data_IF_381285719888
#
_entry.id   IF_381285719888
#
_cell.length_a   1.000
_cell.length_b   1.000
_cell.length_c   1.000
_cell.angle_alpha   90.00
_cell.angle_beta   90.00
_cell.angle_gamma   90.00
#
_symmetry.space_group_name_H-M   'P 1'
#
loop_
_entity.id
_entity.type
_entity.pdbx_description
1 polymer ?
#
# COMPACT_ATOMS: atom_id res chain seq x y z
N UNK A 1 -4.76 55.90 -6.02
CA UNK A 1 -3.46 55.90 -6.93
C UNK A 1 -3.27 54.70 -6.01
N UNK A 2 -3.66 53.27 -6.32
CA UNK A 2 -2.40 52.50 -7.71
C UNK A 2 -1.06 52.61 -7.37
N UNK A 3 -0.19 51.39 -6.86
CA UNK A 3 -0.45 49.94 -7.49
C UNK A 3 -0.17 48.79 -6.73
N UNK A 4 -0.74 47.55 -6.77
CA UNK A 4 0.18 46.17 -6.67
C UNK A 4 1.28 45.71 -7.06
N UNK A 5 2.06 45.32 -6.60
CA UNK A 5 3.20 44.32 -6.79
C UNK A 5 3.54 42.92 -6.27
N UNK A 6 2.33 42.01 -6.36
CA UNK A 6 2.97 40.90 -5.49
C UNK A 6 3.35 40.12 -6.52
N UNK A 7 4.54 39.76 -6.38
CA UNK A 7 5.36 38.92 -7.57
C UNK A 7 6.36 37.96 -7.03
N UNK A 8 5.64 36.22 -7.21
CA UNK A 8 6.45 35.16 -7.12
C UNK A 8 7.92 34.92 -6.64
N UNK A 9 7.19 33.76 -5.59
CA UNK A 9 8.58 32.99 -4.84
C UNK A 9 7.74 31.87 -5.27
N UNK A 10 7.75 31.57 -6.74
CA UNK A 10 7.53 30.22 -6.80
C UNK A 10 8.75 29.58 -6.45
N UNK A 11 8.93 28.83 -4.96
CA UNK A 11 10.17 28.11 -4.34
C UNK A 11 9.55 26.37 -4.94
N UNK A 12 10.24 26.12 -6.06
CA UNK A 12 10.37 24.45 -6.29
C UNK A 12 10.25 23.20 -5.23
N UNK A 13 8.89 22.72 -5.33
CA UNK A 13 8.70 21.90 -5.14
C UNK A 13 8.95 20.57 -5.80
N UNK A 14 10.54 20.50 -5.53
CA UNK A 14 10.90 19.20 -6.06
C UNK A 14 10.45 17.95 -5.04
N UNK A 15 9.27 17.72 -5.82
CA UNK A 15 8.64 16.01 -5.76
C UNK A 15 9.88 14.83 -6.00
N UNK A 16 11.34 15.23 -5.03
CA UNK A 16 11.24 13.32 -4.92
C UNK A 16 10.28 12.24 -5.02
N UNK A 17 10.39 11.51 -5.54
CA UNK A 17 9.33 10.07 -5.46
C UNK A 17 9.80 9.47 -4.28
N UNK A 18 8.99 9.67 -3.20
CA UNK A 18 8.99 9.24 -1.97
C UNK A 18 7.36 8.27 -2.22
N UNK A 19 7.92 7.01 -1.87
CA UNK A 19 6.96 6.29 -2.03
C UNK A 19 5.92 6.80 -0.51
N UNK A 20 4.47 7.15 -1.31
CA UNK A 20 3.77 7.64 -0.19
C UNK A 20 3.62 6.92 1.23
N UNK A 21 4.72 6.98 2.03
CA UNK A 21 4.05 6.12 3.24
C UNK A 21 3.06 6.92 3.93
N UNK A 22 1.93 6.09 4.36
CA UNK A 22 0.90 6.61 4.64
C UNK A 22 0.83 5.89 6.55
N UNK A 23 0.93 6.90 7.13
CA UNK A 23 0.72 6.37 8.86
C UNK A 23 -0.62 6.40 8.84
N UNK A 24 -1.59 5.41 9.54
CA UNK A 24 -3.03 4.80 9.54
C UNK A 24 -2.95 4.95 11.30
N UNK A 25 -3.78 5.89 11.49
CA UNK A 25 -4.38 5.64 12.99
C UNK A 25 -5.64 4.32 13.12
N UNK A 26 -5.29 3.41 13.35
CA UNK A 26 -6.84 2.08 13.58
C UNK A 26 -7.10 2.18 15.33
N UNK A 27 -8.37 1.42 15.32
CA UNK A 27 -8.86 0.38 16.99
C UNK A 27 -7.61 -0.19 17.10
N UNK A 28 -6.97 -0.83 16.40
CA UNK A 28 -6.08 -1.81 16.78
C UNK A 28 -4.61 -1.09 16.99
N UNK A 29 -4.45 0.08 16.86
CA UNK A 29 -2.86 0.63 16.59
C UNK A 29 -2.76 1.59 15.34
N UNK A 30 -1.28 1.78 15.58
CA UNK A 30 -1.01 2.58 14.31
C UNK A 30 -0.85 1.54 12.99
N UNK A 31 -0.62 1.66 11.62
CA UNK A 31 0.09 1.12 10.69
C UNK A 31 0.47 1.99 9.67
N UNK A 32 1.55 1.71 8.90
CA UNK A 32 1.66 2.13 7.63
C UNK A 32 1.69 1.56 6.25
N UNK A 33 0.74 2.28 5.53
CA UNK A 33 0.67 1.92 3.77
C UNK A 33 1.01 2.23 3.15
N UNK A 34 2.11 1.75 2.77
CA UNK A 34 2.84 1.91 1.47
C UNK A 34 2.26 1.50 -0.10
N UNK A 35 2.91 2.52 -0.79
CA UNK A 35 2.59 1.81 -2.38
C UNK A 35 4.03 1.74 -3.04
N UNK A 36 3.57 0.10 -3.24
CA UNK A 36 5.06 -0.53 -4.25
C UNK A 36 4.74 -1.02 -5.47
N UNK A 37 5.16 0.23 -6.43
CA UNK A 37 4.91 -0.10 -7.81
C UNK A 37 5.90 -0.68 -8.57
N UNK A 38 6.76 -1.58 -7.76
CA UNK A 38 6.89 -2.84 -7.92
C UNK A 38 6.85 -4.08 -8.16
N UNK A 39 6.48 -4.36 -6.51
CA UNK A 39 5.55 -5.70 -6.43
C UNK A 39 4.35 -6.25 -7.32
N UNK A 40 4.93 -7.25 -7.80
CA UNK A 40 4.29 -8.50 -8.73
C UNK A 40 3.44 -9.18 -8.12
N UNK A 41 1.97 -9.09 -7.27
CA UNK A 41 0.73 -10.05 -6.92
C UNK A 41 0.89 -11.15 -7.95
N UNK A 42 0.88 -12.54 -7.72
CA UNK A 42 0.78 -13.51 -7.95
C UNK A 42 -0.55 -13.89 -7.23
N UNK A 43 -1.47 -14.44 -8.01
CA UNK A 43 -2.82 -15.45 -7.47
C UNK A 43 -3.10 -16.75 -8.36
N UNK A 44 -2.30 -17.30 -8.10
CA UNK A 44 -2.01 -18.77 -8.74
C UNK A 44 -3.54 -19.16 -8.60
N UNK A 45 -4.22 -19.55 -9.91
CA UNK A 45 -5.95 -20.08 -10.01
C UNK A 45 -5.66 -21.79 -10.80
N UNK A 46 -6.49 -22.65 -9.50
CA UNK A 46 -6.47 -23.49 -10.38
C UNK A 46 -7.80 -23.75 -11.45
N UNK A 47 -7.63 -24.50 -12.44
CA UNK A 47 -9.08 -24.85 -13.00
C UNK A 47 -9.55 -25.86 -12.85
N UNK A 48 -10.80 -26.24 -13.19
CA UNK A 48 -11.94 -27.48 -12.97
C UNK A 48 -11.30 -28.25 -13.62
N UNK A 49 -10.50 -28.41 -13.93
CA UNK A 49 -9.47 -29.60 -15.05
C UNK A 49 -8.47 -30.06 -14.26
N UNK A 50 -8.06 -29.16 -13.38
CA UNK A 50 -6.50 -29.54 -12.88
C UNK A 50 -5.33 -28.58 -13.18
N UNK A 51 -5.60 -27.66 -14.39
CA UNK A 51 -4.48 -27.05 -14.65
C UNK A 51 -4.02 -26.14 -13.72
N UNK A 52 -3.18 -25.45 -13.32
CA UNK A 52 -2.59 -23.99 -12.62
C UNK A 52 -2.28 -23.38 -13.73
N UNK A 53 -2.99 -22.20 -13.67
CA UNK A 53 -2.69 -20.83 -14.22
C UNK A 53 -1.91 -20.23 -13.41
N UNK A 54 -0.44 -19.89 -14.17
CA UNK A 54 -0.40 -18.62 -13.19
C UNK A 54 -0.62 -16.97 -14.15
N UNK A 55 -1.31 -16.27 -13.64
CA UNK A 55 -1.90 -14.90 -14.23
C UNK A 55 -0.72 -14.03 -14.46
N UNK A 56 -0.54 -13.37 -15.37
CA UNK A 56 0.18 -12.16 -15.22
C UNK A 56 -0.10 -11.29 -14.43
N UNK A 57 1.47 -11.16 -13.37
CA UNK A 57 1.58 -10.45 -12.13
C UNK A 57 0.81 -9.02 -12.33
N UNK A 58 -0.26 -8.72 -11.56
CA UNK A 58 -0.85 -7.78 -10.77
C UNK A 58 0.42 -6.56 -10.25
N UNK A 59 0.96 -5.74 -11.12
CA UNK A 59 2.17 -4.71 -10.62
C UNK A 59 1.66 -3.47 -10.16
N UNK A 60 1.98 -3.45 -8.84
CA UNK A 60 1.61 -2.23 -7.85
C UNK A 60 1.23 -3.06 -6.97
N UNK A 61 1.23 -2.60 -5.25
CA UNK A 61 0.59 -3.69 -4.48
C UNK A 61 0.39 -2.52 -3.31
N UNK A 62 -0.44 -2.37 -2.36
CA UNK A 62 0.15 -2.27 -1.12
C UNK A 62 0.39 -2.55 0.01
N UNK A 63 1.22 -1.91 0.50
CA UNK A 63 1.99 -2.89 1.57
C UNK A 63 1.99 -2.46 2.46
N UNK A 64 1.24 -3.72 4.26
CA UNK A 64 1.47 -3.01 5.35
C UNK A 64 2.10 -3.22 5.90
N UNK A 65 2.66 -1.83 6.92
CA UNK A 65 4.18 -2.21 7.75
C UNK A 65 3.90 -1.94 9.25
N UNK A 66 4.43 -1.99 10.26
CA UNK A 66 4.64 -1.39 11.60
C UNK A 66 4.90 0.34 11.07
N UNK A 67 5.19 1.29 11.80
CA UNK A 67 5.49 2.66 12.11
C UNK A 67 6.92 2.16 11.88
N UNK A 68 7.65 1.55 12.46
CA UNK A 68 8.88 1.62 12.53
C UNK A 68 9.36 0.70 10.98
N UNK A 69 8.79 0.57 10.29
CA UNK A 69 9.37 -0.10 8.99
C UNK A 69 9.19 -1.50 9.06
N UNK A 70 8.99 -2.66 10.41
CA UNK A 70 8.90 -3.45 10.67
C UNK A 70 7.97 -4.59 10.01
N UNK A 71 8.07 -5.67 9.75
CA UNK A 71 6.77 -6.31 8.97
C UNK A 71 5.58 -5.98 9.89
N UNK A 72 4.97 -6.28 9.74
CA UNK A 72 3.39 -6.17 10.18
C UNK A 72 3.24 -7.93 10.32
N UNK A 73 2.67 -8.20 11.58
CA UNK A 73 2.94 -9.97 11.73
C UNK A 73 1.25 -10.44 11.03
N UNK A 74 1.08 -11.72 10.96
CA UNK A 74 0.43 -12.76 10.48
C UNK A 74 -0.80 -12.21 11.73
N UNK A 75 -0.56 -12.11 13.15
CA UNK A 75 -1.97 -11.90 14.28
C UNK A 75 -2.69 -10.44 13.83
N UNK A 76 -2.20 -9.36 13.13
CA UNK A 76 -2.36 -8.07 13.16
C UNK A 76 -3.41 -8.17 11.91
N UNK A 77 -4.17 -9.00 11.33
CA UNK A 77 -4.82 -8.77 10.37
C UNK A 77 -6.27 -7.98 10.18
N UNK A 78 -6.34 -7.90 10.97
CA UNK A 78 -7.50 -6.91 11.42
C UNK A 78 -6.94 -5.30 11.40
N UNK A 79 -5.81 -4.99 11.98
CA UNK A 79 -5.43 -3.99 12.27
C UNK A 79 -4.80 -3.56 10.36
N UNK A 80 -4.34 -4.56 9.57
CA UNK A 80 -4.02 -4.27 7.80
C UNK A 80 -5.63 -3.97 7.16
N UNK A 81 -6.21 -4.43 7.93
CA UNK A 81 -7.73 -4.51 7.18
C UNK A 81 -8.28 -2.62 7.31
N UNK A 82 -8.41 -2.51 8.61
CA UNK A 82 -8.32 -1.29 9.28
C UNK A 82 -7.49 -0.21 8.38
N UNK A 83 -6.25 -0.60 8.58
CA UNK A 83 -5.51 0.70 7.63
C UNK A 83 -5.92 0.65 6.30
N UNK A 84 -5.58 -0.15 5.46
CA UNK A 84 -6.36 -0.39 3.68
C UNK A 84 -7.35 -0.16 4.14
N UNK A 85 -8.56 -0.06 4.29
CA UNK A 85 -9.78 0.34 4.57
C UNK A 85 -10.04 2.05 4.39
N UNK A 86 -8.87 2.49 5.56
CA UNK A 86 -9.07 4.01 5.85
C UNK A 86 -8.23 4.80 4.67
N UNK A 87 -7.03 4.17 4.43
CA UNK A 87 -6.24 4.74 3.00
C UNK A 87 -6.84 4.54 1.87
N UNK A 88 -8.12 3.27 1.70
CA UNK A 88 -8.61 3.28 0.60
C UNK A 88 -10.15 4.08 0.71
N UNK A 89 -10.00 4.90 1.36
CA UNK A 89 -11.55 6.23 1.88
C UNK A 89 -12.63 5.49 2.24
N UNK A 90 -12.18 4.32 2.79
CA UNK A 90 -14.03 3.53 3.74
C UNK A 90 -13.76 2.34 2.79
N UNK A 91 -13.18 2.13 1.83
CA UNK A 91 -13.04 0.54 1.15
C UNK A 91 -12.19 -0.37 1.23
N UNK A 92 -12.13 -1.80 1.61
CA UNK A 92 -11.23 -2.30 1.77
C UNK A 92 -10.90 -2.91 0.56
N UNK A 93 -9.33 -2.76 0.24
CA UNK A 93 -8.94 -2.89 -1.30
C UNK A 93 -8.88 -4.60 -1.67
N UNK A 94 -9.31 -5.03 -2.50
CA UNK A 94 -8.95 -6.64 -2.75
C UNK A 94 -7.85 -7.08 -2.71
N UNK A 95 -7.56 -8.85 -2.38
CA UNK A 95 -6.86 -9.46 -2.67
C UNK A 95 -5.83 -9.21 -1.59
N UNK A 96 -6.48 -9.26 -0.33
CA UNK A 96 -5.54 -8.83 0.80
C UNK A 96 -4.86 -10.28 0.60
N UNK A 97 -3.39 -10.41 1.17
CA UNK A 97 -2.80 -11.62 1.23
C UNK A 97 -1.46 -11.36 2.29
N UNK A 98 -1.28 -12.32 3.27
CA UNK A 98 -0.18 -12.26 3.78
C UNK A 98 1.16 -13.17 2.64
N UNK A 99 1.98 -12.12 2.51
CA UNK A 99 3.12 -12.29 1.84
C UNK A 99 4.55 -12.52 2.43
N UNK A 100 5.55 -13.19 2.37
CA UNK A 100 6.83 -13.11 2.32
C UNK A 100 7.63 -11.73 1.29
N UNK A 101 8.03 -10.56 2.00
CA UNK A 101 8.81 -10.07 1.36
C UNK A 101 10.21 -10.77 1.42
N UNK A 102 10.96 -10.36 0.20
CA UNK A 102 12.60 -11.02 -0.26
C UNK A 102 13.55 -10.69 0.86
N UNK A 103 13.01 -9.77 1.45
CA UNK A 103 14.41 -9.23 3.03
C UNK A 103 13.88 -10.39 4.09
N UNK A 104 13.44 -11.19 4.25
CA UNK A 104 13.70 -12.54 4.86
C UNK A 104 11.71 -11.96 5.94
N UNK A 105 11.11 -10.80 5.40
CA UNK A 105 10.05 -10.30 6.71
C UNK A 105 8.65 -10.60 5.65
N UNK A 106 7.95 -10.97 6.47
CA UNK A 106 6.07 -11.31 5.89
C UNK A 106 5.53 -9.83 6.20
N UNK A 107 4.60 -9.40 5.12
CA UNK A 107 3.68 -8.78 5.55
C UNK A 107 2.52 -8.51 4.66
N UNK A 108 0.88 -8.49 5.31
CA UNK A 108 -0.22 -7.79 4.71
C UNK A 108 0.31 -6.97 3.45
N UNK A 109 0.00 -7.27 2.26
CA UNK A 109 -0.25 -6.73 0.87
C UNK A 109 -1.72 -6.70 0.73
N UNK A 110 -2.25 -6.18 -0.10
CA UNK A 110 -3.32 -5.89 -0.81
C UNK A 110 -3.12 -5.19 -2.25
N UNK A 111 -4.04 -5.27 -3.58
CA UNK A 111 -4.31 -4.45 -4.25
C UNK A 111 -4.25 -3.32 -4.46
N UNK A 112 -4.34 -1.96 -5.54
CA UNK A 112 -4.10 -0.84 -5.28
C UNK A 112 -5.78 -0.49 -5.22
N UNK A 113 -6.20 0.87 -4.48
CA UNK A 113 -7.40 1.26 -3.97
C UNK A 113 -8.19 1.34 -5.59
N UNK A 114 -9.57 1.02 -5.39
CA UNK A 114 -10.40 1.18 -7.01
C UNK A 114 -10.86 2.62 -6.89
#
# INVERSE_FOLDING_TARGET
MSARAAGAALILASLSACAANAVIETGFGPAVVMEDPELAVYTPTTLPDGSDISPSPLIGALVVTEPDGASLPYEAQARAEAALTAYCGGVMPDGLTYYGIGNGGSSWIALPCA
#
